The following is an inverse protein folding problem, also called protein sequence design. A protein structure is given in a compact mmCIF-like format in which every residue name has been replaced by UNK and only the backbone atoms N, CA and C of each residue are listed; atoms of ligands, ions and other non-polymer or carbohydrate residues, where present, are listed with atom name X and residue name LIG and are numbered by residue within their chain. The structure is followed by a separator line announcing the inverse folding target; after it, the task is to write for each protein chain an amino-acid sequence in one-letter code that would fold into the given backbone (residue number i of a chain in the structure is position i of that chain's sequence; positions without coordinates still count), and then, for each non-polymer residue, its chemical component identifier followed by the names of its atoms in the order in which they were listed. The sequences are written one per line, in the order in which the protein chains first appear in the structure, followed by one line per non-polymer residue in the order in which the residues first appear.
data_IF_333243707227
#
_entry.id   IF_333243707227
#
_cell.length_a   1.000
_cell.length_b   1.000
_cell.length_c   1.000
_cell.angle_alpha   90.00
_cell.angle_beta   90.00
_cell.angle_gamma   90.00
#
_symmetry.space_group_name_H-M   'P 1'
#
loop_
_entity.id
_entity.type
_entity.pdbx_description
1 polymer ?
#
# COMPACT_ATOMS: atom_id res chain seq x y z
N UNK A 1 4.16 -15.76 -18.01
CA UNK A 1 4.29 -15.11 -16.35
C UNK A 1 4.90 -13.52 -16.25
N UNK A 2 3.84 -12.25 -16.87
CA UNK A 2 4.21 -11.23 -16.35
C UNK A 2 5.60 -11.06 -15.25
N UNK A 3 7.02 -11.00 -15.62
CA UNK A 3 7.96 -10.82 -15.03
C UNK A 3 8.15 -9.20 -14.07
N UNK A 4 6.64 -8.39 -14.43
CA UNK A 4 6.81 -6.77 -14.15
C UNK A 4 6.32 -7.03 -12.69
N UNK A 5 7.24 -6.48 -11.72
CA UNK A 5 7.31 -6.26 -10.69
C UNK A 5 5.65 -5.38 -9.98
N UNK A 6 5.59 -4.62 -11.24
CA UNK A 6 4.23 -3.47 -10.71
C UNK A 6 3.20 -4.58 -10.84
N UNK A 7 3.36 -5.48 -11.89
CA UNK A 7 1.76 -6.30 -11.98
C UNK A 7 1.75 -7.34 -10.85
N UNK A 8 2.59 -7.52 -10.18
CA UNK A 8 2.89 -8.56 -9.20
C UNK A 8 2.44 -7.41 -7.82
N UNK A 9 3.12 -6.75 -7.80
CA UNK A 9 2.19 -5.39 -6.71
C UNK A 9 0.73 -5.26 -7.33
N UNK A 10 0.33 -5.12 -7.99
CA UNK A 10 -1.45 -5.23 -8.38
C UNK A 10 -2.05 -6.39 -7.96
N UNK A 11 -1.36 -7.54 -8.27
CA UNK A 11 -1.91 -8.87 -8.13
C UNK A 11 -2.42 -9.04 -6.50
N UNK A 12 -1.23 -8.39 -5.71
CA UNK A 12 -0.91 -8.91 -4.35
C UNK A 12 -1.89 -7.86 -3.55
N UNK A 13 -2.18 -6.22 -3.90
CA UNK A 13 -2.95 -5.84 -3.37
C UNK A 13 -4.41 -6.12 -3.98
N UNK A 14 -4.93 -6.63 -5.01
CA UNK A 14 -6.13 -7.69 -5.20
C UNK A 14 -6.36 -8.72 -4.59
N UNK A 15 -4.98 -9.59 -3.98
CA UNK A 15 -5.40 -10.50 -2.72
C UNK A 15 -5.43 -9.61 -1.62
N UNK A 16 -5.01 -8.99 -0.93
CA UNK A 16 -5.16 -7.92 0.18
C UNK A 16 -6.59 -7.63 0.01
N UNK A 17 -7.19 -6.93 -1.27
CA UNK A 17 -8.55 -6.66 -1.19
C UNK A 17 -9.50 -7.54 -0.98
N UNK A 18 -9.05 -9.01 -1.34
CA UNK A 18 -10.27 -9.88 -0.95
C UNK A 18 -9.74 -10.57 0.25
N UNK A 19 -9.02 -10.49 0.73
CA UNK A 19 -8.93 -10.92 2.19
C UNK A 19 -9.44 -9.79 3.34
N UNK A 20 -9.35 -8.52 2.77
CA UNK A 20 -9.50 -7.22 3.50
C UNK A 20 -11.54 -7.52 3.59
N UNK A 21 -12.33 -7.89 2.65
CA UNK A 21 -13.37 -8.13 2.19
C UNK A 21 -14.02 -9.60 3.29
N UNK A 22 -12.92 -10.12 3.55
CA UNK A 22 -13.43 -11.69 4.36
C UNK A 22 -13.29 -11.40 5.91
N UNK A 23 -12.65 -9.86 6.18
CA UNK A 23 -11.94 -9.39 7.55
C UNK A 23 -10.71 -10.74 7.87
N UNK A 24 -10.07 -11.07 6.70
CA UNK A 24 -9.06 -11.82 7.08
C UNK A 24 -7.96 -10.84 6.93
N UNK A 25 -7.47 -9.86 8.23
CA UNK A 25 -7.16 -8.71 7.74
C UNK A 25 -5.15 -8.41 8.07
N UNK A 26 -4.76 -9.73 9.22
CA UNK A 26 -3.44 -10.13 8.82
C UNK A 26 -2.82 -9.97 7.66
N UNK A 27 -3.69 -10.98 6.74
CA UNK A 27 -3.58 -11.40 5.41
C UNK A 27 -3.81 -10.33 4.89
N UNK A 28 -4.35 -9.32 4.40
CA UNK A 28 -4.70 -8.18 4.10
C UNK A 28 -3.51 -7.14 4.35
N UNK A 29 -3.01 -7.30 5.40
CA UNK A 29 -1.83 -6.41 5.56
C UNK A 29 -0.46 -6.78 4.84
N UNK A 30 -0.33 -8.11 5.28
CA UNK A 30 0.87 -9.47 4.49
C UNK A 30 0.81 -8.44 3.21
N UNK A 31 -0.17 -9.13 2.39
CA UNK A 31 -0.10 -8.49 0.66
C UNK A 31 -0.69 -7.42 0.73
N UNK A 32 -0.68 -6.37 1.28
CA UNK A 32 -0.73 -4.65 0.82
C UNK A 32 0.88 -4.43 1.32
N UNK A 33 1.46 -4.83 2.15
CA UNK A 33 2.83 -4.75 2.61
C UNK A 33 3.94 -5.56 1.62
N UNK A 34 3.57 -6.48 0.86
CA UNK A 34 4.03 -7.15 -0.54
C UNK A 34 4.08 -6.75 -1.77
N UNK A 35 2.79 -6.28 -2.22
CA UNK A 35 2.33 -4.92 -2.98
C UNK A 35 3.50 -3.73 -2.89
N UNK A 36 3.89 -3.12 -1.68
CA UNK A 36 4.50 -1.91 -1.68
C UNK A 36 6.14 -2.36 -1.48
N UNK A 37 6.75 -3.27 -1.33
CA UNK A 37 7.91 -4.06 -1.67
C UNK A 37 8.39 -4.07 -3.17
N UNK A 38 7.17 -4.35 -3.98
CA UNK A 38 7.25 -4.82 -5.27
C UNK A 38 7.21 -3.44 -5.97
N UNK A 39 6.51 -2.62 -5.57
CA UNK A 39 6.41 -1.17 -6.12
C UNK A 39 5.63 -0.16 -4.84
N UNK A 40 6.95 0.51 -4.85
CA UNK A 40 6.60 1.65 -3.78
C UNK A 40 6.98 2.95 -4.30
N UNK A 41 5.99 2.97 -5.47
CA UNK A 41 5.51 4.07 -6.30
C UNK A 41 4.11 4.31 -6.48
N UNK A 42 3.45 3.40 -5.55
CA UNK A 42 1.90 3.22 -5.62
C UNK A 42 1.80 3.23 -3.91
N UNK A 43 1.09 4.44 -3.90
CA UNK A 43 0.45 4.95 -2.23
C UNK A 43 -0.69 3.77 -2.03
N UNK A 44 -1.17 4.05 -3.01
CA UNK A 44 -2.75 2.90 -2.80
C UNK A 44 -2.33 1.98 -1.80
N UNK A 45 -1.46 1.31 -1.75
CA UNK A 45 -0.63 -0.20 -1.09
C UNK A 45 -0.43 0.62 0.57
N UNK A 46 -0.46 1.38 0.49
CA UNK A 46 -0.28 1.98 2.14
C UNK A 46 -1.80 2.74 2.75
N UNK A 47 -2.11 3.20 1.99
CA UNK A 47 -4.16 3.52 2.14
C UNK A 47 -4.65 2.81 1.89
N UNK A 48 -4.71 1.49 1.74
CA UNK A 48 -5.03 0.07 1.79
C UNK A 48 -4.81 -0.52 3.59
N UNK A 49 -3.85 -0.78 3.52
CA UNK A 49 -3.41 -0.84 4.81
C UNK A 49 -3.64 -0.29 5.76
N UNK A 50 -3.81 0.99 5.88
CA UNK A 50 -4.40 2.14 6.77
C UNK A 50 -5.64 1.73 7.32
N UNK A 51 -7.01 1.37 5.85
CA UNK A 51 -7.71 1.21 6.08
C UNK A 51 -8.49 -0.03 6.94
N UNK A 52 -7.29 -1.53 6.73
CA UNK A 52 -7.40 -2.25 7.46
C UNK A 52 -6.93 -1.89 9.07
N UNK A 53 -5.87 -1.36 9.32
CA UNK A 53 -5.61 -1.00 10.74
C UNK A 53 -6.65 -0.23 11.75
N UNK A 54 -7.42 0.67 10.85
CA UNK A 54 -8.94 1.62 10.85
C UNK A 54 -9.99 0.38 11.55
N UNK A 55 -10.05 -0.80 10.65
CA UNK A 55 -10.70 -1.56 10.89
C UNK A 55 -10.95 -2.38 12.03
N UNK A 56 -9.45 -2.76 12.67
CA UNK A 56 -8.72 -3.46 13.83
C UNK A 56 -8.96 -2.63 14.46
N UNK A 57 -9.48 -1.54 14.67
CA UNK A 57 -9.36 -0.35 15.64
C UNK A 57 -8.21 0.02 16.37
N UNK A 58 -6.71 -0.09 15.48
CA UNK A 58 -5.49 0.12 15.95
C UNK A 58 -5.08 1.21 15.40
N UNK A 59 -5.57 2.28 15.91
CA UNK A 59 -5.99 3.71 15.24
C UNK A 59 -4.57 4.58 15.38
N UNK A 60 -3.64 3.85 16.60
CA UNK A 60 -2.10 4.62 16.39
C UNK A 60 -0.93 3.77 15.33
N UNK A 61 -1.23 2.49 15.26
CA UNK A 61 -0.59 1.89 13.88
C UNK A 61 -1.08 2.75 12.21
N UNK A 62 -2.44 2.62 12.39
CA UNK A 62 -3.16 3.75 11.56
C UNK A 62 -2.76 5.07 11.18
N UNK A 63 -2.71 5.80 12.19
CA UNK A 63 -2.27 7.38 11.93
C UNK A 63 -1.07 7.00 11.32
N UNK A 64 0.35 6.52 12.13
CA UNK A 64 1.65 6.02 11.49
C UNK A 64 1.43 6.06 9.94
N UNK A 65 1.20 4.54 9.57
CA UNK A 65 0.64 4.59 7.94
C UNK A 65 0.10 5.52 7.39
N UNK A 66 -0.74 6.11 7.65
CA UNK A 66 -1.44 7.26 7.09
C UNK A 66 -0.18 8.57 7.20
N UNK A 67 0.89 8.82 7.79
CA UNK A 67 1.92 9.93 8.02
C UNK A 67 2.84 9.56 7.29
N UNK A 68 3.32 8.29 7.28
CA UNK A 68 4.22 7.33 6.50
C UNK A 68 3.94 7.72 4.75
N UNK A 69 2.56 7.70 4.23
CA UNK A 69 1.91 7.76 3.04
C UNK A 69 2.14 8.36 2.17
N UNK A 70 1.64 10.00 3.35
CA UNK A 70 1.58 11.21 2.93
C UNK A 70 2.95 11.64 2.93
N UNK A 71 4.04 11.15 3.50
CA UNK A 71 5.59 11.18 3.48
C UNK A 71 6.18 10.95 2.06
N UNK A 72 5.93 9.86 1.68
CA UNK A 72 6.07 8.71 0.39
C UNK A 72 5.12 9.33 -0.70
N UNK A 73 4.25 10.22 -0.39
CA UNK A 73 3.58 10.60 -1.79
C UNK A 73 3.85 11.62 -1.66
N UNK A 74 4.78 12.53 -1.28
CA UNK A 74 5.52 13.96 -1.20
C UNK A 74 6.36 13.72 -1.69
N UNK A 75 7.52 11.94 -1.62
CA UNK A 75 8.85 12.36 -2.09
C UNK A 75 8.32 11.99 -3.51
N UNK A 76 7.56 10.97 -3.88
CA UNK A 76 7.05 10.21 -5.29
C UNK A 76 6.90 11.82 -6.15
N UNK A 77 5.95 12.46 -5.71
CA UNK A 77 5.47 13.45 -6.22
C UNK A 77 6.67 14.48 -6.49
N UNK A 78 7.51 14.81 -5.69
CA UNK A 78 8.62 15.96 -5.78
C UNK A 78 10.04 14.78 -7.19
N UNK A 79 10.20 13.67 -6.86
CA UNK A 79 10.35 12.94 -7.70
C UNK A 79 9.68 13.08 -9.57
N UNK A 80 8.63 12.90 -9.58
CA UNK A 80 8.16 12.77 -11.00
C UNK A 80 8.25 14.72 -11.40
N UNK A 81 7.98 15.66 -10.11
CA UNK A 81 8.95 17.06 -10.74
C UNK A 81 10.29 17.19 -11.33
N UNK A 82 10.63 16.47 -10.66
CA UNK A 82 12.37 16.39 -11.09
C UNK A 82 12.31 16.05 -12.58
N UNK A 83 11.74 14.61 -12.66
CA UNK A 83 12.40 13.57 -14.31
C UNK A 83 11.72 14.62 -15.13
N UNK A 84 10.74 15.83 -14.99
CA UNK A 84 10.15 16.20 -16.47
C UNK A 84 10.70 17.23 -16.84
N UNK A 85 12.03 17.09 -16.99
CA UNK A 85 13.05 18.18 -17.98
C UNK A 85 13.10 18.04 -19.49
#
# INVERSE_FOLDING_TARGET
MSDDPKQQALQEKDLGNQAYKKREFESALTHYDKAWELDNTNITFLTNKAAVLFEQENYQECIKVCEDAVEKGRDLRADYKLIAR
#
